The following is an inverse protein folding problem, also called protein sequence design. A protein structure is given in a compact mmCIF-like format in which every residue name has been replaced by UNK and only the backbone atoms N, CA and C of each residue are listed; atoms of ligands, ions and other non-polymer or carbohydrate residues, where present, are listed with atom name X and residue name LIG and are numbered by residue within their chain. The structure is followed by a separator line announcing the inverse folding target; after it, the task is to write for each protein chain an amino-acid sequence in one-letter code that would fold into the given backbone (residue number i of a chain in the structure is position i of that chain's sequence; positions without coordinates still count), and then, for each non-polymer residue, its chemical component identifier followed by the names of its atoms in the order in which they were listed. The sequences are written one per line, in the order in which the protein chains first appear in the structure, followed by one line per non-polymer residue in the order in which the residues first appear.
data_IF_368078288458
#
_entry.id   IF_368078288458
#
_cell.length_a   1.000
_cell.length_b   1.000
_cell.length_c   1.000
_cell.angle_alpha   90.00
_cell.angle_beta   90.00
_cell.angle_gamma   90.00
#
_symmetry.space_group_name_H-M   'P 1'
#
loop_
_entity.id
_entity.type
_entity.pdbx_description
1 polymer ?
#
# COMPACT_ATOMS: atom_id res chain seq x y z
N UNK A 1 16.36 30.70 -12.11
CA UNK A 1 16.06 30.10 -11.37
C UNK A 1 15.86 28.40 -12.05
N UNK A 2 16.47 27.15 -11.53
CA UNK A 2 16.52 26.08 -12.45
C UNK A 2 14.98 25.64 -11.95
N UNK A 3 14.61 25.32 -13.24
CA UNK A 3 13.12 25.00 -13.29
C UNK A 3 12.95 23.72 -12.62
N UNK A 4 13.03 23.42 -11.29
CA UNK A 4 13.12 22.25 -10.91
C UNK A 4 11.88 21.57 -10.46
N UNK A 5 11.28 20.26 -10.36
CA UNK A 5 10.17 19.42 -10.10
C UNK A 5 10.83 18.12 -9.09
N UNK A 6 9.58 17.98 -8.14
CA UNK A 6 10.53 17.42 -7.52
C UNK A 6 8.64 16.56 -7.11
N UNK A 7 9.48 14.98 -7.01
CA UNK A 7 8.52 14.16 -6.66
C UNK A 7 8.56 12.89 -6.00
N UNK A 8 8.08 11.84 -5.76
CA UNK A 8 8.49 10.75 -4.56
C UNK A 8 7.51 9.71 -5.08
N UNK A 9 8.15 8.61 -4.48
CA UNK A 9 7.69 7.27 -4.79
C UNK A 9 7.11 6.49 -3.51
N UNK A 10 7.37 7.37 -2.28
CA UNK A 10 6.50 6.66 -1.45
C UNK A 10 4.99 6.08 -1.03
N UNK A 11 4.96 4.85 -0.08
CA UNK A 11 3.60 4.30 -0.37
C UNK A 11 2.58 5.48 0.59
N UNK A 12 3.00 6.82 1.29
CA UNK A 12 1.76 7.37 1.85
C UNK A 12 2.11 8.64 1.72
N UNK A 13 0.69 9.00 1.26
CA UNK A 13 0.73 10.24 0.73
C UNK A 13 0.67 11.53 1.92
N UNK A 14 -0.71 11.56 2.61
CA UNK A 14 -0.56 12.47 3.72
C UNK A 14 0.76 12.71 4.70
N UNK A 15 1.36 11.91 5.17
CA UNK A 15 2.78 12.25 5.79
C UNK A 15 3.22 13.19 4.96
N UNK A 16 4.15 12.54 3.68
CA UNK A 16 4.43 13.41 2.64
C UNK A 16 4.10 15.13 2.81
N UNK A 17 3.18 14.90 2.30
CA UNK A 17 2.49 16.08 2.07
C UNK A 17 2.27 17.42 3.59
N UNK A 18 1.76 16.61 4.63
CA UNK A 18 2.42 17.51 6.04
C UNK A 18 3.38 17.77 6.61
N UNK A 19 4.48 17.06 6.15
CA UNK A 19 6.27 17.17 6.25
C UNK A 19 6.82 18.55 4.72
N UNK A 20 5.92 18.63 3.80
CA UNK A 20 6.35 19.35 3.02
C UNK A 20 5.77 20.84 3.28
N UNK A 21 4.67 20.65 3.81
CA UNK A 21 4.02 22.00 4.83
C UNK A 21 4.57 22.80 5.59
N UNK A 22 6.10 22.17 6.38
CA UNK A 22 6.84 22.71 7.14
C UNK A 22 8.12 23.30 6.25
N UNK A 23 8.11 23.12 4.68
CA UNK A 23 9.24 23.81 4.06
C UNK A 23 8.79 24.99 3.10
N UNK A 24 9.67 25.78 2.71
CA UNK A 24 9.45 26.68 1.61
C UNK A 24 7.97 26.52 0.82
N UNK A 25 7.43 27.15 0.60
CA UNK A 25 6.43 27.44 -0.23
C UNK A 25 6.17 27.19 -1.82
N UNK A 26 7.77 27.70 -2.28
CA UNK A 26 8.54 27.68 -3.36
C UNK A 26 8.77 25.92 -3.86
N UNK A 27 9.39 25.26 -2.98
CA UNK A 27 9.61 23.78 -2.55
C UNK A 27 8.48 22.98 -2.59
N UNK A 28 7.52 23.54 -2.06
CA UNK A 28 5.65 22.67 -1.57
C UNK A 28 5.43 22.72 -2.76
N UNK A 29 4.54 23.81 -3.94
CA UNK A 29 4.82 24.14 -5.06
C UNK A 29 5.02 23.24 -6.32
N UNK A 30 6.15 23.18 -5.69
CA UNK A 30 7.06 22.56 -7.41
C UNK A 30 7.11 20.38 -6.80
N UNK A 31 6.12 20.34 -5.64
CA UNK A 31 6.47 19.05 -5.42
C UNK A 31 5.29 18.31 -5.33
N UNK A 32 5.11 17.16 -6.85
CA UNK A 32 4.07 16.80 -7.04
C UNK A 32 3.95 15.62 -6.33
N UNK A 33 3.09 14.92 -5.55
CA UNK A 33 3.17 13.43 -5.06
C UNK A 33 2.70 12.11 -5.65
N UNK A 34 3.54 11.19 -6.28
CA UNK A 34 3.11 10.44 -6.89
C UNK A 34 3.24 9.11 -5.50
N UNK A 35 3.02 7.90 -6.41
CA UNK A 35 2.91 6.69 -6.29
C UNK A 35 2.80 5.54 -7.18
N UNK A 36 4.35 4.81 -7.32
CA UNK A 36 4.06 3.90 -8.47
C UNK A 36 3.85 2.78 -8.04
N UNK A 37 2.61 2.40 -8.60
CA UNK A 37 2.24 0.76 -7.40
C UNK A 37 3.31 -0.30 -8.39
N UNK A 38 4.40 -0.32 -7.96
CA UNK A 38 5.67 -1.04 -8.69
C UNK A 38 6.38 -1.30 -7.85
N UNK A 39 7.06 -2.94 -7.29
CA UNK A 39 8.06 -3.57 -6.48
C UNK A 39 7.73 -5.11 -6.68
N UNK A 40 8.67 -5.41 -5.75
CA UNK A 40 8.77 -6.79 -5.43
C UNK A 40 9.66 -7.06 -3.86
N UNK A 41 9.16 -8.30 -2.96
CA UNK A 41 10.15 -8.67 -1.75
C UNK A 41 11.37 -8.40 -1.75
N UNK A 42 12.02 -8.11 -3.04
CA UNK A 42 13.52 -7.90 -3.33
C UNK A 42 14.08 -6.48 -2.84
N UNK A 43 15.36 -6.31 -2.60
CA UNK A 43 15.55 -4.96 -1.80
C UNK A 43 16.92 -4.66 -2.39
N UNK A 44 16.93 -3.25 -2.52
CA UNK A 44 18.35 -2.74 -3.11
C UNK A 44 18.71 -2.94 -4.85
N UNK A 45 19.58 -2.09 -4.63
CA UNK A 45 20.18 -2.03 -6.68
C UNK A 45 20.16 -3.29 -6.98
N UNK A 46 20.34 -4.44 -6.71
CA UNK A 46 21.12 -5.59 -7.35
C UNK A 46 19.28 -6.46 -7.69
N UNK A 47 18.57 -5.46 -7.15
CA UNK A 47 16.79 -5.93 -7.33
C UNK A 47 16.23 -5.30 -8.43
N UNK A 48 16.82 -4.12 -9.16
CA UNK A 48 16.57 -3.23 -9.89
C UNK A 48 15.91 -3.60 -11.57
N UNK A 49 15.11 -3.03 -12.34
CA UNK A 49 14.89 -3.80 -13.53
C UNK A 49 14.09 -2.51 -14.32
N UNK A 50 14.85 -2.10 -15.12
CA UNK A 50 14.43 -0.89 -16.12
C UNK A 50 13.41 -1.38 -16.81
N UNK A 51 12.63 -2.48 -16.72
CA UNK A 51 11.11 -2.71 -17.28
C UNK A 51 10.45 -2.58 -15.78
N UNK A 52 10.74 -2.20 -14.51
CA UNK A 52 10.09 -2.02 -13.10
C UNK A 52 8.58 -1.52 -13.64
N UNK A 53 8.80 -0.29 -14.07
CA UNK A 53 7.32 0.35 -13.74
C UNK A 53 6.75 -0.25 -15.23
N UNK A 54 6.98 -0.50 -16.65
CA UNK A 54 6.43 -1.25 -17.87
C UNK A 54 4.91 -1.32 -17.50
N UNK A 55 4.02 -1.10 -17.98
CA UNK A 55 2.66 -1.78 -18.06
C UNK A 55 2.38 -1.22 -16.55
N UNK A 56 2.35 -0.90 -15.59
CA UNK A 56 2.16 -0.65 -13.89
C UNK A 56 1.88 0.62 -13.52
N UNK A 57 0.59 1.05 -13.03
CA UNK A 57 0.34 2.11 -12.32
C UNK A 57 0.51 2.59 -11.89
N UNK A 58 0.96 4.54 -11.64
CA UNK A 58 1.14 5.22 -10.83
C UNK A 58 0.39 6.31 -10.67
N UNK A 59 0.29 6.75 -9.48
CA UNK A 59 -0.67 7.32 -8.69
C UNK A 59 -0.13 8.90 -8.90
N UNK A 60 -0.53 9.75 -9.36
CA UNK A 60 -0.38 10.87 -8.71
C UNK A 60 -1.24 12.09 -7.71
N UNK A 61 -0.65 12.45 -6.89
CA UNK A 61 -1.92 13.02 -5.72
C UNK A 61 -1.56 14.44 -6.02
N UNK A 62 -2.09 15.46 -6.96
CA UNK A 62 -1.77 16.92 -6.80
C UNK A 62 -2.37 17.39 -5.73
N UNK A 63 -1.80 18.21 -4.95
CA UNK A 63 -2.39 19.04 -3.91
C UNK A 63 -2.47 20.94 -4.10
N UNK A 64 -3.40 21.88 -3.33
CA UNK A 64 -3.70 23.10 -3.68
C UNK A 64 -2.45 23.64 -4.52
N UNK A 65 -1.47 23.10 -4.29
CA UNK A 65 0.25 24.41 -4.64
C UNK A 65 0.20 23.83 -5.82
N UNK A 66 0.13 22.89 -6.26
CA UNK A 66 0.62 22.47 -7.81
C UNK A 66 -0.32 22.99 -9.02
N UNK A 67 0.61 23.78 -9.90
CA UNK A 67 0.28 24.08 -11.60
C UNK A 67 -0.53 22.67 -12.36
N UNK A 68 -1.55 23.20 -12.66
CA UNK A 68 -1.54 21.84 -13.84
C UNK A 68 -0.62 21.30 -14.63
N UNK A 69 0.55 22.44 -14.77
CA UNK A 69 1.96 21.98 -15.98
C UNK A 69 2.65 21.38 -15.25
N UNK A 70 2.49 21.48 -14.05
CA UNK A 70 3.50 20.52 -13.03
C UNK A 70 3.47 19.35 -12.91
N UNK A 71 1.91 19.01 -12.70
CA UNK A 71 1.48 17.56 -12.72
C UNK A 71 1.48 17.20 -14.22
N UNK A 72 1.39 17.81 -15.28
CA UNK A 72 1.37 17.24 -16.60
C UNK A 72 2.53 17.04 -16.56
N UNK A 73 3.92 17.48 -16.06
CA UNK A 73 4.83 17.15 -16.30
C UNK A 73 5.44 15.93 -15.95
N UNK A 74 5.13 15.59 -14.24
CA UNK A 74 5.64 14.27 -13.55
C UNK A 74 4.34 13.60 -13.91
N UNK A 75 2.96 13.72 -14.93
CA UNK A 75 2.51 12.02 -15.19
C UNK A 75 3.52 11.82 -16.90
N UNK A 76 4.32 12.90 -17.57
CA UNK A 76 4.69 12.58 -18.78
C UNK A 76 5.76 11.66 -18.27
N UNK A 77 6.15 12.19 -17.02
CA UNK A 77 7.73 11.69 -16.63
C UNK A 77 7.62 9.97 -16.23
N UNK A 78 5.81 9.83 -15.49
CA UNK A 78 6.12 8.18 -15.47
C UNK A 78 5.64 7.57 -16.90
N UNK A 79 4.37 8.20 -17.49
CA UNK A 79 4.80 7.94 -18.52
C UNK A 79 5.47 7.33 -19.82
N UNK A 80 6.77 8.10 -20.06
CA UNK A 80 7.81 7.92 -20.19
C UNK A 80 8.88 6.65 -19.85
N UNK A 81 8.67 6.66 -18.48
CA UNK A 81 9.23 5.30 -18.17
C UNK A 81 8.04 4.34 -18.28
N UNK A 82 7.11 4.26 -18.79
CA UNK A 82 6.26 3.12 -19.06
C UNK A 82 4.87 2.87 -18.42
N UNK A 83 4.89 3.28 -17.24
CA UNK A 83 3.79 3.08 -16.43
C UNK A 83 2.82 4.19 -17.02
N UNK A 84 1.29 3.33 -16.85
CA UNK A 84 0.52 4.47 -17.03
C UNK A 84 -0.28 5.27 -15.29
N UNK A 85 -0.72 6.58 -15.87
CA UNK A 85 -0.83 7.13 -14.49
C UNK A 85 -2.57 7.37 -14.44
N UNK A 86 -2.92 8.10 -12.75
CA UNK A 86 -3.97 8.18 -12.25
C UNK A 86 -3.93 9.25 -11.55
N UNK A 87 -4.84 10.41 -11.04
CA UNK A 87 -5.07 10.89 -10.18
C UNK A 87 -5.63 10.99 -9.04
N UNK A 88 -5.19 10.59 -7.75
CA UNK A 88 -6.10 10.75 -6.69
C UNK A 88 -5.95 12.09 -5.89
N UNK A 89 -7.01 12.13 -5.35
CA UNK A 89 -6.49 13.23 -3.66
C UNK A 89 -5.91 12.30 -2.31
N UNK A 90 -5.21 13.19 -2.11
CA UNK A 90 -3.89 12.22 -0.71
C UNK A 90 -5.04 11.69 0.09
N UNK A 91 -6.21 11.77 0.41
CA UNK A 91 -7.04 11.38 1.21
C UNK A 91 -7.44 9.83 0.54
N UNK A 92 -8.07 9.87 -0.50
CA UNK A 92 -8.81 8.87 -1.40
C UNK A 92 -7.33 7.74 -1.50
N UNK A 93 -6.06 8.49 -1.77
CA UNK A 93 -4.87 7.26 -2.18
C UNK A 93 -4.52 6.74 -0.84
N UNK A 94 -5.06 7.14 0.63
CA UNK A 94 -4.17 6.93 1.48
C UNK A 94 -5.19 5.83 1.98
N UNK A 95 -6.47 6.38 1.81
CA UNK A 95 -7.57 5.14 2.38
C UNK A 95 -7.73 4.05 1.15
N UNK A 96 -7.72 4.32 0.07
CA UNK A 96 -7.49 3.09 -1.12
C UNK A 96 -6.63 2.40 -0.65
N UNK A 97 -5.58 2.69 -0.84
CA UNK A 97 -4.05 1.76 -0.33
C UNK A 97 -4.19 0.79 1.08
N UNK A 98 -4.42 1.82 2.00
CA UNK A 98 -4.77 1.38 3.24
C UNK A 98 -5.83 0.16 3.19
N UNK A 99 -7.00 -0.13 2.27
CA UNK A 99 -7.72 -1.11 2.06
C UNK A 99 -7.01 -2.30 1.25
N UNK A 100 -6.89 -1.80 0.17
CA UNK A 100 -6.22 -2.60 -0.92
C UNK A 100 -4.74 -3.16 -0.50
N UNK A 101 -3.96 -2.81 -0.19
CA UNK A 101 -2.24 -2.74 -0.20
C UNK A 101 -2.10 -3.26 1.20
N UNK A 102 -2.32 -1.92 2.30
CA UNK A 102 -1.77 -2.04 3.86
C UNK A 102 -2.70 -3.45 4.42
N UNK A 103 -3.95 -3.30 4.45
CA UNK A 103 -4.79 -4.19 5.43
C UNK A 103 -4.38 -5.47 5.00
N UNK A 104 -3.93 -6.34 3.51
CA UNK A 104 -3.85 -7.32 2.95
C UNK A 104 -2.30 -7.87 4.09
N UNK A 105 -1.43 -6.89 3.94
CA UNK A 105 0.04 -7.34 4.82
C UNK A 105 -0.06 -7.56 5.91
N UNK A 106 -1.24 -6.42 6.66
CA UNK A 106 -1.52 -7.09 8.07
C UNK A 106 -1.90 -8.02 8.17
N UNK A 107 -2.90 -8.31 7.66
CA UNK A 107 -3.83 -9.89 7.74
C UNK A 107 -2.80 -10.71 7.54
N UNK A 108 -1.63 -11.04 6.56
CA UNK A 108 -0.30 -11.96 6.41
C UNK A 108 0.50 -11.72 7.42
N UNK A 109 0.48 -10.98 8.47
CA UNK A 109 1.54 -11.25 9.55
C UNK A 109 1.00 -11.35 10.73
N UNK A 110 -0.20 -10.71 10.91
CA UNK A 110 -1.70 -11.47 11.89
C UNK A 110 -1.47 -13.10 11.66
N UNK A 111 -1.92 -13.42 10.53
CA UNK A 111 -2.28 -15.07 10.48
C UNK A 111 -1.03 -15.70 10.54
N UNK A 112 0.19 -15.42 10.17
CA UNK A 112 1.48 -16.44 10.44
C UNK A 112 2.08 -15.72 12.31
N UNK A 113 1.64 -14.66 12.64
CA UNK A 113 2.11 -14.88 14.11
C UNK A 113 0.61 -15.76 15.22
N UNK A 114 -0.05 -15.86 14.26
CA UNK A 114 -0.99 -17.02 15.00
C UNK A 114 -1.18 -18.18 14.71
N UNK A 115 -0.52 -18.95 13.61
CA UNK A 115 -0.01 -19.63 13.30
C UNK A 115 1.24 -20.30 13.75
N UNK A 116 2.08 -19.25 13.96
CA UNK A 116 3.13 -19.68 14.68
C UNK A 116 2.78 -19.80 16.52
N UNK A 117 2.44 -18.85 17.42
CA UNK A 117 1.75 -19.10 18.42
C UNK A 117 1.29 -20.63 18.50
N UNK A 118 0.34 -20.65 18.11
CA UNK A 118 -0.42 -21.93 18.42
C UNK A 118 0.54 -22.88 17.63
N UNK A 119 1.23 -23.18 16.58
CA UNK A 119 2.13 -24.54 15.91
C UNK A 119 3.61 -24.75 16.29
N UNK A 120 4.14 -23.31 16.49
CA UNK A 120 5.44 -23.34 16.44
C UNK A 120 5.94 -22.97 15.02
N UNK A 121 7.46 -23.71 15.13
CA UNK A 121 7.93 -23.80 13.59
C UNK A 121 7.38 -24.73 13.05
N UNK A 122 6.35 -25.57 13.27
CA UNK A 122 5.56 -26.91 12.50
C UNK A 122 4.48 -26.55 12.23
N UNK A 123 4.15 -25.34 11.93
CA UNK A 123 2.93 -24.76 11.03
C UNK A 123 3.42 -24.92 9.82
N UNK A 124 4.75 -24.63 9.24
CA UNK A 124 5.10 -24.62 7.78
C UNK A 124 5.20 -26.17 7.40
N UNK A 125 5.30 -27.18 8.03
CA UNK A 125 5.53 -28.17 7.62
C UNK A 125 4.50 -28.95 6.90
N UNK A 126 3.31 -28.08 6.75
CA UNK A 126 2.21 -28.92 6.61
C UNK A 126 1.25 -28.16 5.20
N UNK A 127 2.00 -26.70 4.75
CA UNK A 127 1.38 -25.86 4.22
C UNK A 127 1.27 -26.46 2.77
N UNK A 128 0.05 -25.97 2.63
CA UNK A 128 -0.51 -26.12 0.78
C UNK A 128 -0.48 -24.67 0.30
N UNK A 129 -0.57 -24.25 -0.99
CA UNK A 129 -0.15 -23.51 -1.83
C UNK A 129 -0.88 -22.40 -1.07
N UNK A 130 -2.22 -22.12 -0.90
CA UNK A 130 -2.87 -20.97 0.14
C UNK A 130 -1.73 -20.21 0.83
N UNK A 131 -1.01 -21.09 1.61
CA UNK A 131 -0.51 -20.71 2.94
C UNK A 131 0.61 -20.10 2.43
N UNK A 132 1.45 -20.36 1.32
CA UNK A 132 2.80 -19.82 0.69
C UNK A 132 2.68 -18.74 -0.10
N UNK A 133 1.22 -18.54 -0.38
CA UNK A 133 0.97 -17.06 -0.56
C UNK A 133 1.04 -16.06 0.59
N UNK A 134 0.33 -15.89 1.67
CA UNK A 134 0.46 -15.39 3.01
C UNK A 134 1.94 -15.50 3.33
N UNK A 135 2.74 -16.36 3.30
CA UNK A 135 4.26 -16.41 3.65
C UNK A 135 4.97 -15.32 3.53
N UNK A 136 4.33 -15.34 1.59
CA UNK A 136 5.45 -14.28 1.11
C UNK A 136 4.97 -13.43 0.80
N UNK A 137 3.86 -12.81 1.51
CA UNK A 137 3.34 -11.07 1.60
C UNK A 137 3.76 -11.23 2.88
N UNK A 138 3.90 -11.71 4.05
CA UNK A 138 4.58 -11.47 5.49
C UNK A 138 6.20 -11.68 5.09
N UNK A 139 6.71 -11.94 4.55
CA UNK A 139 8.17 -11.83 4.46
C UNK A 139 8.97 -10.50 3.88
N UNK A 140 7.93 -9.95 3.44
CA UNK A 140 8.18 -8.58 3.08
C UNK A 140 8.34 -7.67 4.30
N UNK A 141 9.50 -6.72 3.66
CA UNK A 141 10.52 -6.05 4.98
C UNK A 141 10.08 -4.97 5.97
N UNK A 142 10.35 -5.38 7.28
CA UNK A 142 9.52 -5.11 8.85
C UNK A 142 9.72 -3.78 8.64
N UNK A 143 10.47 -3.29 8.59
CA UNK A 143 11.39 -1.83 8.66
C UNK A 143 10.31 -0.89 7.81
N UNK A 144 9.85 -1.52 6.74
CA UNK A 144 9.35 -0.64 5.71
C UNK A 144 7.66 -0.59 5.83
N UNK A 145 7.60 -1.94 6.26
CA UNK A 145 5.81 -2.01 6.82
C UNK A 145 5.59 -1.41 8.15
N UNK A 146 6.83 -1.17 8.97
CA UNK A 146 6.48 -0.62 10.00
C UNK A 146 5.68 0.76 9.85
N UNK A 147 6.89 1.49 8.84
CA UNK A 147 6.79 2.90 8.33
C UNK A 147 5.51 2.97 8.03
N UNK A 148 4.91 2.33 6.87
CA UNK A 148 3.46 2.47 6.20
C UNK A 148 2.54 2.26 7.43
N UNK A 149 2.61 1.44 8.16
CA UNK A 149 1.70 1.01 9.23
C UNK A 149 1.46 2.19 10.25
N UNK A 150 2.74 2.68 10.56
CA UNK A 150 2.56 3.82 11.51
C UNK A 150 2.05 5.13 10.79
N UNK A 151 2.58 5.12 9.38
CA UNK A 151 2.11 6.12 8.66
C UNK A 151 0.81 6.68 8.00
N UNK A 152 0.02 5.32 7.66
CA UNK A 152 -1.54 5.47 7.30
C UNK A 152 -2.40 4.89 8.86
N UNK A 153 -1.99 4.81 9.88
CA UNK A 153 -2.76 4.18 11.04
C UNK A 153 -4.15 4.50 11.06
N UNK A 154 -5.08 5.53 10.71
CA UNK A 154 -6.28 5.88 10.70
C UNK A 154 -6.87 4.90 9.90
N UNK A 155 -6.49 4.98 8.17
CA UNK A 155 -7.40 4.06 7.38
C UNK A 155 -6.67 2.59 7.98
N UNK A 156 -5.46 2.28 8.23
CA UNK A 156 -5.45 0.61 8.53
C UNK A 156 -6.58 0.05 9.59
N UNK A 157 -6.57 1.04 10.85
CA UNK A 157 -7.21 0.48 12.00
C UNK A 157 -8.87 0.78 11.44
N UNK A 158 -9.35 1.56 10.63
CA UNK A 158 -10.80 1.35 9.91
C UNK A 158 -10.82 0.05 9.21
N UNK A 159 -10.03 -0.04 8.75
CA UNK A 159 -9.90 -1.32 7.66
C UNK A 159 -10.04 -2.74 9.09
N UNK A 160 -9.06 -2.85 9.93
CA UNK A 160 -9.17 -4.01 10.82
C UNK A 160 -10.17 -4.21 11.66
N UNK A 161 -11.09 -2.90 11.76
CA UNK A 161 -12.22 -3.15 12.37
C UNK A 161 -13.47 -3.76 11.69
N UNK A 162 -13.16 -3.22 10.34
CA UNK A 162 -14.36 -3.51 8.99
C UNK A 162 -14.24 -5.49 8.96
N UNK A 163 -12.59 -5.53 8.75
CA UNK A 163 -11.89 -7.17 9.05
C UNK A 163 -12.58 -7.79 10.22
N UNK A 164 -12.57 -7.45 11.26
CA UNK A 164 -13.14 -8.11 12.29
C UNK A 164 -14.45 -8.43 12.16
N UNK A 165 -15.58 -7.15 11.68
CA UNK A 165 -16.62 -6.99 12.11
C UNK A 165 -16.98 -8.36 10.87
N UNK A 166 -16.39 -8.84 9.75
CA UNK A 166 -16.42 -9.65 8.92
C UNK A 166 -16.07 -11.05 9.26
N UNK A 167 -14.88 -11.34 10.03
CA UNK A 167 -14.56 -12.59 10.73
C UNK A 167 -15.77 -12.97 11.51
N UNK A 168 -16.17 -12.10 12.56
CA UNK A 168 -17.62 -12.45 13.22
C UNK A 168 -18.88 -12.42 12.73
N UNK A 169 -19.10 -11.64 11.70
CA UNK A 169 -20.31 -12.77 10.80
C UNK A 169 -20.21 -14.34 10.45
N UNK A 170 -19.13 -14.19 9.58
CA UNK A 170 -18.46 -15.61 9.30
C UNK A 170 -18.55 -16.59 10.51
N UNK A 171 -17.67 -16.47 11.38
CA UNK A 171 -17.74 -17.85 12.89
C UNK A 171 -19.35 -17.79 12.66
N UNK A 172 -19.99 -16.21 13.04
CA UNK A 172 -21.56 -16.88 13.51
C UNK A 172 -21.97 -18.10 12.41
N UNK A 173 -21.71 -17.57 11.25
CA UNK A 173 -22.48 -18.71 10.42
C UNK A 173 -21.87 -20.36 10.55
N UNK A 174 -20.60 -20.12 10.83
CA UNK A 174 -20.08 -21.22 10.74
C UNK A 174 -20.77 -22.10 12.18
N UNK A 175 -20.69 -21.08 13.62
CA UNK A 175 -21.14 -22.09 14.54
C UNK A 175 -22.79 -22.35 14.78
N UNK A 176 -23.57 -21.64 13.61
CA UNK A 176 -25.25 -22.59 13.37
C UNK A 176 -25.41 -23.22 12.58
N UNK A 177 -24.00 -23.70 11.81
CA UNK A 177 -24.29 -24.56 10.20
C UNK A 177 -24.73 -23.84 9.13
N UNK A 178 -25.19 -22.56 9.04
CA UNK A 178 -25.69 -21.81 8.11
C UNK A 178 -25.34 -22.25 6.64
N UNK A 179 -25.07 -23.44 5.80
CA UNK A 179 -24.26 -23.74 4.86
C UNK A 179 -24.73 -22.68 4.03
N UNK A 180 -25.95 -22.17 4.02
CA UNK A 180 -26.63 -21.41 2.33
C UNK A 180 -25.80 -20.28 2.63
N UNK A 181 -25.79 -19.52 3.78
CA UNK A 181 -25.19 -18.49 4.37
C UNK A 181 -23.67 -17.94 4.09
N UNK A 182 -23.09 -19.32 4.27
CA UNK A 182 -21.93 -19.07 3.82
C UNK A 182 -21.23 -19.15 2.77
N UNK A 183 -22.25 -20.01 1.66
CA UNK A 183 -22.31 -19.68 -0.03
C UNK A 183 -22.14 -18.26 -0.07
N UNK A 184 -23.51 -17.59 0.30
CA UNK A 184 -23.42 -16.09 0.06
C UNK A 184 -22.96 -14.92 0.52
N UNK A 185 -21.77 -15.39 1.64
CA UNK A 185 -20.81 -14.77 2.40
C UNK A 185 -19.73 -14.37 1.52
#
# INVERSE_FOLDING_TARGET
SKNILYTDTLSVKSVILSGLKELDKNILNKFVLSHPIAGSEKNGFSASSPSLFQGRLSIICPHEGNSELDVSRVENFWNTLGAYTKKLSVNNHDDLFGKTSHMPHVIAYALMDSLYQDLGKNAFLYSGGSLEDYTRIASSDPIMWRDIMVSNDKSILSSIESFKNSLDVLSKLIETNNADGLVDF
#
